data_IF_598279907174
#
_entry.id   IF_598279907174
#
_cell.length_a   1.000
_cell.length_b   1.000
_cell.length_c   1.000
_cell.angle_alpha   90.00
_cell.angle_beta   90.00
_cell.angle_gamma   90.00
#
_symmetry.space_group_name_H-M   'P 1'
#
loop_
_entity.id
_entity.type
_entity.pdbx_description
1 polymer ?
#
# COMPACT_ATOMS: atom_id res chain seq x y z
N UNK A 1 -27.81 -13.48 19.31
CA UNK A 1 -26.86 -13.63 17.94
C UNK A 1 -27.69 -12.40 17.39
N UNK A 2 -26.93 -11.02 17.66
CA UNK A 2 -27.01 -9.88 17.19
C UNK A 2 -25.75 -9.84 15.90
N UNK A 3 -26.38 -9.72 14.59
CA UNK A 3 -25.84 -9.89 13.58
C UNK A 3 -25.02 -8.20 13.55
N UNK A 4 -23.73 -7.76 13.58
CA UNK A 4 -23.25 -6.76 13.26
C UNK A 4 -23.61 -6.60 11.94
N UNK A 5 -23.58 -5.24 11.52
CA UNK A 5 -23.44 -4.76 9.91
C UNK A 5 -22.10 -5.21 9.46
N UNK A 6 -22.44 -5.14 8.31
CA UNK A 6 -21.05 -6.06 8.05
C UNK A 6 -20.06 -5.56 7.83
N UNK A 7 -20.04 -4.02 7.86
CA UNK A 7 -18.71 -2.76 7.70
C UNK A 7 -18.78 -1.48 8.26
N UNK A 8 -18.31 -1.26 9.43
CA UNK A 8 -17.78 -0.66 10.02
C UNK A 8 -17.13 0.39 9.37
N UNK A 9 -17.06 1.75 9.13
CA UNK A 9 -16.06 2.65 8.30
C UNK A 9 -14.62 2.40 9.22
N UNK A 10 -15.05 2.54 10.36
CA UNK A 10 -13.64 2.31 11.32
C UNK A 10 -12.67 0.81 11.51
N UNK A 11 -13.56 -0.31 10.73
CA UNK A 11 -12.96 -1.48 10.93
C UNK A 11 -11.97 -1.17 9.63
N UNK A 12 -12.37 -0.63 8.62
CA UNK A 12 -11.34 -0.29 7.06
C UNK A 12 -10.25 0.73 7.09
N UNK A 13 -10.92 1.78 7.95
CA UNK A 13 -9.67 3.00 7.73
C UNK A 13 -8.33 3.01 7.50
N UNK A 14 -8.08 1.62 8.47
CA UNK A 14 -6.15 1.60 7.86
C UNK A 14 -6.13 0.77 6.81
N UNK A 15 -6.60 0.32 6.28
CA UNK A 15 -6.88 -0.36 5.09
C UNK A 15 -7.25 0.59 3.85
N UNK A 16 -7.80 1.35 3.62
CA UNK A 16 -8.53 2.50 2.84
C UNK A 16 -7.09 3.54 3.37
N UNK A 17 -6.75 3.78 3.98
CA UNK A 17 -5.47 4.87 4.24
C UNK A 17 -4.50 4.75 3.22
N UNK A 18 -3.88 3.09 3.36
CA UNK A 18 -2.93 2.44 2.58
C UNK A 18 -3.15 2.30 1.19
N UNK A 19 -4.33 1.96 0.58
CA UNK A 19 -5.14 2.23 -0.44
C UNK A 19 -4.87 3.09 -1.30
N UNK A 20 -5.20 4.64 -0.29
CA UNK A 20 -5.19 5.68 -1.08
C UNK A 20 -3.42 6.45 -1.17
N UNK A 21 -2.38 6.18 -0.11
CA UNK A 21 -0.74 6.43 -0.54
C UNK A 21 -0.78 5.58 -1.70
N UNK A 22 -1.06 4.27 -1.85
CA UNK A 22 -0.67 3.60 -2.67
C UNK A 22 -0.95 4.17 -4.44
N UNK A 23 -2.40 4.64 -4.68
CA UNK A 23 -2.06 4.93 -5.33
C UNK A 23 -1.62 6.63 -6.25
N UNK A 24 -1.30 7.51 -4.94
CA UNK A 24 -0.57 8.65 -4.46
C UNK A 24 0.86 8.47 -5.31
N UNK A 25 1.25 7.43 -4.69
CA UNK A 25 2.44 6.72 -5.38
C UNK A 25 2.61 6.33 -6.81
N UNK A 26 2.05 5.89 -7.07
CA UNK A 26 1.46 4.92 -8.43
C UNK A 26 1.46 6.45 -9.38
N UNK A 27 0.36 7.42 -9.16
CA UNK A 27 0.40 8.71 -10.15
C UNK A 27 1.60 9.37 -9.91
N UNK A 28 2.40 9.52 -8.55
CA UNK A 28 3.76 10.21 -8.61
C UNK A 28 4.49 9.49 -9.40
N UNK A 29 4.58 8.52 -9.51
CA UNK A 29 5.98 7.64 -10.78
C UNK A 29 5.41 8.04 -11.75
N UNK A 30 4.26 7.68 -12.12
CA UNK A 30 4.16 7.82 -13.32
C UNK A 30 4.39 9.21 -14.16
N UNK A 31 4.00 10.21 -13.40
CA UNK A 31 4.36 11.66 -13.50
C UNK A 31 5.45 11.94 -13.62
N UNK A 32 6.54 11.65 -12.95
CA UNK A 32 8.29 11.44 -12.79
C UNK A 32 8.33 11.39 -13.81
N UNK A 33 8.09 9.71 -14.22
CA UNK A 33 8.62 8.83 -15.67
C UNK A 33 7.76 9.65 -17.15
N UNK A 34 7.07 10.58 -16.71
CA UNK A 34 6.30 10.58 -17.94
C UNK A 34 5.57 9.71 -18.19
N UNK A 35 5.26 8.63 -17.80
CA UNK A 35 4.68 7.27 -18.43
C UNK A 35 2.94 7.40 -19.39
N UNK A 36 2.41 7.28 -19.83
CA UNK A 36 1.47 7.10 -20.30
C UNK A 36 0.35 6.42 -19.21
N UNK A 37 -1.08 6.48 -19.70
CA UNK A 37 -1.92 6.00 -18.61
C UNK A 37 -1.77 4.57 -18.61
N UNK A 38 -1.58 3.87 -19.97
CA UNK A 38 -1.70 2.37 -19.99
C UNK A 38 -1.03 1.74 -19.19
N UNK A 39 0.27 2.52 -18.62
CA UNK A 39 1.14 2.10 -17.81
C UNK A 39 0.44 1.35 -16.38
N UNK A 40 -0.38 2.37 -15.97
CA UNK A 40 -1.12 2.53 -14.21
C UNK A 40 -1.08 0.83 -13.33
N UNK A 41 -1.28 -0.21 -13.76
CA UNK A 41 -0.97 -1.40 -13.52
C UNK A 41 0.50 -1.37 -13.38
N UNK A 42 1.31 -1.60 -13.50
CA UNK A 42 2.86 -1.35 -13.71
C UNK A 42 3.13 -0.66 -12.35
N UNK A 43 3.02 0.64 -12.51
CA UNK A 43 2.81 1.52 -11.71
C UNK A 43 2.25 1.39 -10.43
N UNK A 44 1.35 0.43 -10.29
CA UNK A 44 0.75 0.35 -8.97
C UNK A 44 1.19 -1.00 -8.75
N UNK A 45 1.52 -1.44 -9.37
CA UNK A 45 2.21 -2.87 -8.45
C UNK A 45 4.00 -2.59 -8.63
N UNK A 46 4.69 -1.51 -8.85
CA UNK A 46 5.98 -0.79 -8.50
C UNK A 46 5.51 -0.46 -7.45
N UNK A 47 4.51 0.34 -7.37
CA UNK A 47 4.07 0.97 -5.43
C UNK A 47 4.03 0.10 -4.28
N UNK A 48 3.38 -0.60 -5.13
CA UNK A 48 2.92 -2.21 -3.68
C UNK A 48 3.94 -2.91 -3.86
N UNK A 49 5.13 -3.00 -4.44
CA UNK A 49 6.87 -4.24 -4.43
C UNK A 49 7.88 -2.96 -3.60
N UNK A 50 7.46 -1.67 -3.81
CA UNK A 50 8.57 -0.73 -3.24
C UNK A 50 8.04 -0.72 -1.58
N UNK A 51 6.95 -0.60 -1.37
CA UNK A 51 5.83 -0.75 -0.32
C UNK A 51 6.47 -1.61 0.66
N UNK A 52 6.57 -2.98 0.37
CA UNK A 52 6.69 -4.13 0.86
C UNK A 52 8.54 -4.27 0.95
N UNK A 53 8.96 -3.72 0.21
CA UNK A 53 10.62 -3.65 -0.14
C UNK A 53 11.40 -2.74 0.78
N UNK A 54 10.61 -1.57 1.10
CA UNK A 54 11.42 -0.49 1.77
C UNK A 54 10.96 -0.95 3.00
N UNK A 55 11.60 -0.18 4.34
CA UNK A 55 11.28 -0.18 6.21
C UNK A 55 10.80 1.35 5.95
N UNK A 56 9.20 0.78 6.81
CA UNK A 56 8.48 1.52 6.96
C UNK A 56 8.69 2.27 8.37
N UNK A 57 8.08 3.20 8.98
CA UNK A 57 7.75 4.05 9.96
C UNK A 57 7.00 3.34 11.18
N UNK A 58 6.04 3.05 10.84
CA UNK A 58 5.65 1.72 11.38
C UNK A 58 6.19 0.24 11.95
N UNK A 59 7.36 0.45 11.63
CA UNK A 59 8.08 -1.38 11.75
C UNK A 59 9.32 -0.67 12.84
N UNK A 60 9.31 -0.64 13.76
CA UNK A 60 10.55 -0.21 14.91
C UNK A 60 11.85 -0.87 14.17
N UNK A 61 11.82 -2.13 14.34
CA UNK A 61 12.96 -3.10 13.55
C UNK A 61 13.41 -2.46 12.58
N UNK A 62 13.43 -1.43 11.33
CA UNK A 62 13.92 -1.02 10.73
C UNK A 62 13.38 -2.18 9.53
N UNK A 63 12.93 -3.21 9.40
CA UNK A 63 12.75 -3.74 8.39
C UNK A 63 11.84 -3.63 7.97
N UNK A 64 11.88 -4.38 6.32
CA UNK A 64 10.77 -4.46 5.64
C UNK A 64 9.59 -5.40 6.09
N UNK A 65 8.02 -4.80 5.41
CA UNK A 65 7.53 -5.56 5.65
C UNK A 65 7.54 -7.05 5.00
N UNK A 66 8.06 -6.85 3.67
CA UNK A 66 8.39 -8.51 3.60
C UNK A 66 8.99 -9.47 4.63
N UNK A 67 10.16 -8.81 4.99
CA UNK A 67 10.73 -9.56 5.90
C UNK A 67 9.85 -9.69 7.18
N UNK A 68 8.97 -8.90 7.50
CA UNK A 68 8.82 -8.85 8.90
C UNK A 68 7.27 -10.04 8.56
N UNK A 69 6.74 -10.30 7.54
CA UNK A 69 5.84 -10.78 7.42
C UNK A 69 6.11 -12.53 6.65
N UNK A 70 7.51 -12.77 6.53
CA UNK A 70 8.24 -13.99 6.51
C UNK A 70 9.07 -14.47 6.93
N UNK A 71 9.43 -13.79 8.03
CA UNK A 71 9.89 -14.54 9.46
C UNK A 71 11.56 -15.44 8.76
N UNK A 72 11.81 -14.84 8.32
CA UNK A 72 13.40 -15.00 7.87
C UNK A 72 14.73 -13.78 8.03
#
# INVERSE_FOLDING_TARGET
MSCQPHILPAQNAVAEGINCALMESACATMAQASLPECYWAEAGSTAVYLRNCLPTRSIEEKVTPFKKWYEK
#
